data_IF_551979827226
#
_entry.id   IF_551979827226
#
_cell.length_a   1.000
_cell.length_b   1.000
_cell.length_c   1.000
_cell.angle_alpha   90.00
_cell.angle_beta   90.00
_cell.angle_gamma   90.00
#
_symmetry.space_group_name_H-M   'P 1'
#
loop_
_entity.id
_entity.type
_entity.pdbx_description
1 polymer ?
#
# COMPACT_ATOMS: atom_id res chain seq x y z
N UNK A 1 -5.57 -7.94 -27.50
CA UNK A 1 -6.31 -6.63 -26.71
C UNK A 1 -6.06 -7.45 -25.90
N UNK A 2 -5.57 -6.08 -24.57
CA UNK A 2 -6.28 -6.47 -22.80
C UNK A 2 -7.68 -6.06 -22.93
N UNK A 3 -8.17 -6.90 -22.32
CA UNK A 3 -9.43 -6.60 -21.48
C UNK A 3 -9.63 -6.59 -20.30
N UNK A 4 -10.84 -5.82 -19.61
CA UNK A 4 -11.01 -6.29 -18.17
C UNK A 4 -11.44 -7.59 -17.79
N UNK A 5 -10.57 -8.15 -16.91
CA UNK A 5 -11.39 -9.51 -16.80
C UNK A 5 -12.88 -9.43 -16.08
N UNK A 6 -13.51 -8.86 -15.50
CA UNK A 6 -14.42 -8.48 -14.80
C UNK A 6 -15.61 -8.40 -16.53
N UNK A 7 -15.37 -7.02 -16.77
CA UNK A 7 -16.25 -6.43 -17.49
C UNK A 7 -16.22 -6.98 -19.18
N UNK A 8 -14.97 -7.34 -19.59
CA UNK A 8 -14.89 -7.69 -20.95
C UNK A 8 -14.32 -6.09 -21.62
N UNK A 9 -14.70 -4.98 -21.48
CA UNK A 9 -13.64 -4.24 -21.97
C UNK A 9 -12.90 -3.79 -22.81
N UNK A 10 -12.39 -3.17 -23.52
CA UNK A 10 -10.58 -2.86 -23.80
C UNK A 10 -10.19 -2.16 -22.69
N UNK A 11 -8.83 -2.31 -21.90
CA UNK A 11 -8.61 -1.09 -21.32
C UNK A 11 -7.11 -0.02 -21.93
N UNK A 12 -7.35 0.97 -21.73
CA UNK A 12 -6.27 1.91 -21.86
C UNK A 12 -5.20 2.06 -20.65
N UNK A 13 -4.11 2.26 -21.35
CA UNK A 13 -3.14 2.92 -20.09
C UNK A 13 -3.14 4.48 -19.69
N UNK A 14 -3.22 4.97 -19.04
CA UNK A 14 -3.07 6.20 -18.48
C UNK A 14 -1.99 6.39 -16.61
N UNK A 15 -1.25 7.65 -17.19
CA UNK A 15 -0.62 7.63 -15.51
C UNK A 15 -1.74 8.73 -15.00
N UNK A 16 -1.93 8.17 -13.52
CA UNK A 16 -3.01 8.87 -12.80
C UNK A 16 -1.81 9.06 -11.12
N UNK A 17 -1.99 9.92 -10.41
CA UNK A 17 -1.78 10.14 -9.48
C UNK A 17 -2.14 8.88 -7.67
N UNK A 18 -1.33 8.33 -7.58
CA UNK A 18 -1.34 7.41 -6.65
C UNK A 18 -0.28 7.47 -5.56
N UNK A 19 -1.44 6.97 -4.43
CA UNK A 19 -0.50 6.03 -2.93
C UNK A 19 0.42 5.22 -3.48
N UNK A 20 1.74 5.24 -2.95
CA UNK A 20 2.68 3.69 -2.74
C UNK A 20 3.27 4.30 -1.58
N UNK A 21 3.48 2.50 -0.94
CA UNK A 21 4.30 2.10 -0.06
C UNK A 21 5.99 1.57 -0.58
N UNK A 22 6.77 2.49 -0.59
CA UNK A 22 7.85 2.21 -1.24
C UNK A 22 8.67 0.85 -0.53
N UNK A 23 8.92 0.03 -1.28
CA UNK A 23 9.54 -1.32 -0.69
C UNK A 23 11.21 -0.85 -0.62
N UNK A 24 12.06 -0.44 -1.23
CA UNK A 24 13.10 0.06 -1.51
C UNK A 24 13.76 1.32 -0.69
N UNK A 25 12.27 1.83 -0.13
CA UNK A 25 12.76 3.11 0.23
C UNK A 25 13.28 3.24 1.93
N UNK A 26 13.98 3.42 1.76
CA UNK A 26 15.39 4.12 3.48
C UNK A 26 14.21 4.69 4.17
N UNK A 27 13.72 4.01 4.97
CA UNK A 27 13.20 4.76 6.30
C UNK A 27 14.64 5.41 7.24
N UNK A 28 14.22 6.48 8.13
CA UNK A 28 14.91 6.86 8.89
C UNK A 28 16.09 6.49 9.88
N UNK A 29 15.20 5.36 10.29
CA UNK A 29 16.56 4.41 11.08
C UNK A 29 15.81 2.89 10.55
N UNK A 30 16.75 2.21 10.33
CA UNK A 30 16.77 0.37 10.46
C UNK A 30 16.98 0.19 8.90
N UNK A 31 16.68 -1.17 8.25
CA UNK A 31 16.18 -1.85 7.08
C UNK A 31 14.96 -1.06 6.05
N UNK A 32 15.44 -1.28 4.64
CA UNK A 32 14.35 -1.04 3.67
C UNK A 32 12.57 -2.41 4.06
N UNK A 33 11.84 -1.56 3.74
CA UNK A 33 10.48 -2.65 4.14
C UNK A 33 10.63 -4.05 3.32
N UNK A 34 11.46 -4.09 2.36
CA UNK A 34 11.80 -5.50 1.77
C UNK A 34 12.65 -6.04 2.34
N UNK A 35 13.78 -5.49 2.93
CA UNK A 35 14.92 -6.59 3.67
C UNK A 35 14.21 -6.58 4.65
N UNK A 36 13.49 -6.15 5.90
CA UNK A 36 12.69 -6.17 6.77
C UNK A 36 11.75 -7.57 6.50
N UNK A 37 11.00 -7.50 5.27
CA UNK A 37 10.18 -8.87 4.88
C UNK A 37 10.48 -10.02 4.45
N UNK A 38 11.69 -9.61 3.67
CA UNK A 38 12.95 -10.88 3.56
C UNK A 38 13.19 -11.83 5.22
N UNK A 39 13.57 -11.11 5.70
CA UNK A 39 14.59 -10.95 7.01
C UNK A 39 13.03 -12.22 7.97
N UNK A 40 11.61 -11.46 7.97
CA UNK A 40 10.48 -12.03 8.38
C UNK A 40 10.26 -13.25 8.03
N UNK A 41 10.63 -13.71 6.81
CA UNK A 41 10.39 -15.01 5.72
C UNK A 41 11.38 -16.08 6.02
N UNK A 42 12.86 -15.55 6.70
CA UNK A 42 13.60 -16.24 6.49
C UNK A 42 13.71 -16.97 8.29
N UNK A 43 12.87 -16.08 9.35
CA UNK A 43 12.94 -16.48 10.25
C UNK A 43 11.01 -17.56 10.53
N UNK A 44 9.88 -16.92 9.30
CA UNK A 44 9.04 -18.25 9.21
C UNK A 44 9.24 -19.48 9.32
N UNK A 45 8.36 -20.59 10.07
CA UNK A 45 7.95 -21.86 9.57
C UNK A 45 7.02 -22.10 8.74
N UNK A 46 7.84 -22.63 7.76
CA UNK A 46 6.73 -22.78 6.58
C UNK A 46 5.96 -24.12 6.55
N UNK A 47 4.69 -24.35 6.40
CA UNK A 47 4.53 -26.24 6.33
C UNK A 47 3.40 -26.00 5.02
N UNK A 48 3.75 -26.60 3.79
CA UNK A 48 5.20 -27.17 3.46
C UNK A 48 6.24 -26.21 3.21
N UNK A 49 7.18 -26.79 3.63
CA UNK A 49 8.96 -25.92 3.43
C UNK A 49 8.98 -25.10 2.39
N UNK A 50 8.81 -25.95 0.79
CA UNK A 50 8.92 -24.96 -0.13
C UNK A 50 7.93 -23.85 -0.44
N UNK A 51 7.12 -23.71 0.61
CA UNK A 51 6.66 -21.77 0.79
C UNK A 51 7.30 -20.96 1.11
N UNK A 52 8.18 -21.22 1.27
CA UNK A 52 9.36 -20.28 2.04
C UNK A 52 10.19 -19.23 0.36
N UNK A 53 10.79 -20.18 -0.22
CA UNK A 53 11.19 -20.08 -1.48
C UNK A 53 10.12 -19.31 -2.25
N UNK A 54 9.13 -19.49 -2.45
CA UNK A 54 7.57 -19.13 -3.50
C UNK A 54 7.68 -17.76 -2.87
N UNK A 55 7.31 -17.34 -1.51
CA UNK A 55 7.32 -16.18 -0.84
C UNK A 55 8.32 -15.32 -1.03
N UNK A 56 9.36 -15.73 -0.76
CA UNK A 56 10.88 -15.14 -0.61
C UNK A 56 10.78 -14.69 -2.33
N UNK A 57 10.82 -15.59 -3.37
CA UNK A 57 11.11 -14.92 -4.90
C UNK A 57 9.78 -13.74 -4.78
N UNK A 58 8.65 -13.90 -4.27
CA UNK A 58 7.66 -12.99 -5.14
C UNK A 58 7.74 -11.50 -4.19
N UNK A 59 8.49 -11.77 -2.73
CA UNK A 59 9.05 -10.21 -2.18
C UNK A 59 10.17 -9.80 -3.02
N UNK A 60 11.50 -10.46 -3.04
CA UNK A 60 12.51 -9.91 -3.44
C UNK A 60 12.54 -9.39 -4.87
N UNK A 61 11.60 -9.28 -5.66
CA UNK A 61 11.20 -8.52 -7.02
C UNK A 61 10.37 -7.73 -6.77
N UNK A 62 9.37 -7.55 -6.14
CA UNK A 62 8.01 -7.00 -5.84
C UNK A 62 8.17 -5.35 -5.91
N UNK A 63 7.54 -4.65 -7.16
CA UNK A 63 7.58 -3.35 -7.41
C UNK A 63 6.94 -2.28 -5.56
N UNK A 64 7.08 -1.41 -5.98
CA UNK A 64 6.31 -0.51 -5.00
C UNK A 64 4.97 -0.87 -4.59
N UNK A 65 4.04 -0.73 -3.65
CA UNK A 65 3.01 -1.25 -3.10
C UNK A 65 2.60 0.06 -3.81
N UNK A 66 0.97 -0.09 -4.07
CA UNK A 66 0.50 0.82 -4.71
C UNK A 66 -0.86 0.38 -4.13
N UNK A 67 -1.11 1.33 -3.21
CA UNK A 67 -2.04 1.39 -1.45
C UNK A 67 -3.35 2.16 -2.09
N UNK A 68 -3.55 3.35 -2.90
CA UNK A 68 -4.81 3.77 -3.30
C UNK A 68 -5.44 2.92 -4.36
N UNK A 69 -7.02 3.08 -4.14
CA UNK A 69 -7.80 2.79 -5.16
C UNK A 69 -9.04 3.30 -5.49
N UNK A 70 -9.67 3.54 -6.74
CA UNK A 70 -10.71 4.91 -7.11
C UNK A 70 -11.65 4.03 -6.82
N UNK A 71 -12.52 3.34 -5.29
CA UNK A 71 -13.82 2.61 -5.07
C UNK A 71 -14.34 3.63 -3.90
N UNK A 72 -15.39 3.34 -4.15
CA UNK A 72 -16.48 3.94 -2.71
C UNK A 72 -16.38 2.86 -1.63
N UNK A 73 -16.17 1.20 -1.78
CA UNK A 73 -16.47 0.36 -0.95
C UNK A 73 -14.54 0.56 -0.04
N UNK A 74 -14.36 0.63 0.52
CA UNK A 74 -12.76 0.27 1.75
C UNK A 74 -12.76 1.31 2.73
N UNK A 75 -11.13 1.20 3.45
CA UNK A 75 -11.08 2.47 4.04
C UNK A 75 -10.42 3.60 3.88
N UNK A 76 -10.95 4.91 3.82
CA UNK A 76 -10.46 5.69 2.96
C UNK A 76 -8.65 6.03 3.65
N UNK A 77 -8.40 6.71 3.10
CA UNK A 77 -6.87 7.60 3.32
C UNK A 77 -7.22 9.04 3.97
N UNK A 78 -6.76 8.62 4.94
CA UNK A 78 -6.78 10.01 5.73
C UNK A 78 -6.07 11.25 5.43
N UNK A 79 -5.60 11.30 4.21
CA UNK A 79 -4.47 12.45 3.71
C UNK A 79 -5.52 13.85 3.11
N UNK A 80 -4.99 14.77 3.90
CA UNK A 80 -5.74 15.68 3.08
C UNK A 80 -4.61 16.83 2.49
N UNK A 81 -5.14 17.25 1.16
CA UNK A 81 -4.25 17.95 0.66
C UNK A 81 -4.45 19.46 0.19
N UNK A 82 -3.45 20.40 0.40
CA UNK A 82 -3.58 21.61 -0.58
C UNK A 82 -4.08 21.40 -1.59
N UNK A 83 -5.54 22.44 -1.53
CA UNK A 83 -6.24 22.08 -3.04
C UNK A 83 -5.30 22.48 -4.58
N UNK A 84 -4.16 23.57 -4.05
CA UNK A 84 -3.70 24.37 -5.23
C UNK A 84 -2.38 23.99 -5.51
N UNK A 85 -1.75 23.52 -4.15
CA UNK A 85 -0.04 23.12 -4.46
C UNK A 85 -0.23 21.12 -4.37
N UNK A 86 -1.16 20.28 -4.47
CA UNK A 86 -1.45 19.01 -3.72
C UNK A 86 -0.62 18.57 -2.80
N UNK A 87 0.57 19.09 -1.75
CA UNK A 87 0.68 19.05 -0.52
C UNK A 87 0.11 18.20 0.47
N UNK A 88 0.48 17.40 1.23
CA UNK A 88 -0.11 16.91 2.41
C UNK A 88 -0.08 18.76 3.35
N UNK A 89 -1.12 18.36 3.73
CA UNK A 89 -1.83 19.07 5.20
C UNK A 89 -0.46 19.36 6.51
N UNK A 90 -0.04 20.16 7.09
CA UNK A 90 1.26 20.16 7.86
C UNK A 90 0.80 19.51 8.87
N UNK A 91 -0.30 19.20 9.41
CA UNK A 91 -0.78 18.20 10.52
C UNK A 91 -1.16 16.57 10.31
N UNK A 92 -0.57 16.22 9.01
CA UNK A 92 -1.09 14.72 8.47
C UNK A 92 -1.09 13.68 9.43
N UNK A 93 0.22 14.13 10.14
CA UNK A 93 -0.02 12.46 11.31
C UNK A 93 -1.06 12.68 12.18
N UNK A 94 -1.56 14.16 12.82
CA UNK A 94 -2.39 14.86 13.98
C UNK A 94 -3.34 14.44 13.31
N UNK A 95 -3.91 14.24 12.20
CA UNK A 95 -5.52 14.35 11.96
C UNK A 95 -5.64 12.88 11.01
N UNK A 96 -3.88 12.05 10.82
CA UNK A 96 -4.68 10.24 10.76
C UNK A 96 -4.80 9.70 11.80
N UNK A 97 -4.66 10.41 13.35
CA UNK A 97 -4.77 9.84 14.87
C UNK A 97 -5.98 10.11 14.83
N UNK A 98 -6.60 11.15 14.53
CA UNK A 98 -7.95 11.98 14.64
C UNK A 98 -8.79 11.33 13.99
N UNK A 99 -8.85 10.88 12.90
CA UNK A 99 -9.57 9.95 12.06
C UNK A 99 -9.52 8.06 12.39
N UNK A 100 -8.39 8.17 12.39
CA UNK A 100 -8.35 6.48 13.35
C UNK A 100 -9.19 6.37 14.83
N UNK A 101 -9.12 7.81 15.59
CA UNK A 101 -10.15 7.23 16.73
C UNK A 101 -11.51 7.47 16.51
N UNK A 102 -11.94 8.07 15.84
CA UNK A 102 -13.57 8.11 15.10
C UNK A 102 -13.80 6.98 14.82
N UNK A 103 -12.82 6.53 14.01
CA UNK A 103 -12.91 5.42 12.76
C UNK A 103 -13.38 3.91 13.82
N UNK A 104 -12.60 4.08 15.07
CA UNK A 104 -13.03 2.97 16.30
C UNK A 104 -13.68 2.85 16.75
N UNK A 105 -14.54 4.70 16.98
CA UNK A 105 -15.79 5.01 18.23
C UNK A 105 -17.13 4.54 17.14
N UNK A 106 -17.12 4.98 15.78
CA UNK A 106 -18.27 4.97 15.42
C UNK A 106 -18.11 4.34 13.57
N UNK A 107 -17.30 3.43 13.38
CA UNK A 107 -17.18 3.00 12.36
C UNK A 107 -16.49 3.70 11.21
N UNK A 108 -16.42 3.63 9.84
CA UNK A 108 -16.12 4.11 8.79
C UNK A 108 -17.00 5.30 8.18
N UNK A 109 -18.42 4.83 8.16
CA UNK A 109 -19.31 5.71 7.52
C UNK A 109 -19.65 6.94 8.36
#
# INVERSE_FOLDING_TARGET
>A
YMHCWRHKTPLIYRATAQWFVGMDKQPRQGASLRERALEAITQTEFVPGWGQARLHGMIAGRPDWCISRQRNWGVPIPFFLHKASGELHPRTVELMEEVAQRVEKEGIE
#
